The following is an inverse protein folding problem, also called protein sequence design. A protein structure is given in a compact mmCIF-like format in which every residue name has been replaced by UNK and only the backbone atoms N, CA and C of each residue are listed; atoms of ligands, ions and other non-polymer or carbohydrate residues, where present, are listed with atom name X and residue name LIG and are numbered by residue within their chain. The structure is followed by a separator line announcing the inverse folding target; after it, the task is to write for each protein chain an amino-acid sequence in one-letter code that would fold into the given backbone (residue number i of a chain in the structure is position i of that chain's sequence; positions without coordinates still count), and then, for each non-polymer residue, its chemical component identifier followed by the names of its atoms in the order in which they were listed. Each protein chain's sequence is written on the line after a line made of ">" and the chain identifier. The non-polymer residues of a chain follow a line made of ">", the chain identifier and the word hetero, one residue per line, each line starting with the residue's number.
data_IF_135225503227
#
_entry.id   IF_135225503227
#
_cell.length_a   1.000
_cell.length_b   1.000
_cell.length_c   1.000
_cell.angle_alpha   90.00
_cell.angle_beta   90.00
_cell.angle_gamma   90.00
#
_symmetry.space_group_name_H-M   'P 1'
#
loop_
_entity.id
_entity.type
_entity.pdbx_description
1 polymer ?
#
# COMPACT_ATOMS: atom_id res chain seq x y z
N UNK A 1 5.96 26.49 13.10
CA UNK A 1 7.38 26.16 12.08
C UNK A 1 7.36 24.36 12.25
N UNK A 2 7.12 23.31 11.93
CA UNK A 2 7.16 22.14 12.31
C UNK A 2 8.42 21.50 11.98
N UNK A 3 9.18 21.48 12.63
CA UNK A 3 10.63 20.98 11.92
C UNK A 3 10.05 19.49 11.29
N UNK A 4 10.65 19.73 10.26
CA UNK A 4 10.77 18.27 9.46
C UNK A 4 11.51 17.57 9.77
N UNK A 5 11.91 16.82 11.10
CA UNK A 5 13.02 16.15 11.62
C UNK A 5 12.43 15.12 10.24
N UNK A 6 14.07 14.72 10.27
CA UNK A 6 15.00 13.98 8.77
C UNK A 6 14.79 12.56 9.43
N UNK A 7 14.27 11.42 8.89
CA UNK A 7 13.65 10.17 9.48
C UNK A 7 15.10 9.59 8.76
N UNK A 8 15.98 9.74 10.30
CA UNK A 8 17.31 9.32 9.81
C UNK A 8 17.16 6.97 10.12
N UNK A 9 16.67 7.25 10.63
CA UNK A 9 15.97 5.32 10.88
C UNK A 9 15.12 5.12 9.80
N UNK A 10 14.87 6.03 8.52
CA UNK A 10 14.28 5.25 7.43
C UNK A 10 14.96 4.78 6.74
N UNK A 11 14.58 4.08 5.20
CA UNK A 11 15.36 3.05 4.39
C UNK A 11 15.93 4.05 3.12
N UNK A 12 17.59 3.47 3.20
CA UNK A 12 18.23 4.22 2.69
C UNK A 12 17.68 4.35 0.67
N UNK A 13 18.31 5.39 0.56
CA UNK A 13 17.40 6.46 -0.90
C UNK A 13 17.48 5.45 -1.96
N UNK A 14 17.92 4.46 -2.41
CA UNK A 14 18.07 3.49 -3.09
C UNK A 14 16.65 2.82 -2.60
N UNK A 15 16.85 1.98 -1.58
CA UNK A 15 15.44 1.41 -1.47
C UNK A 15 14.06 2.31 -1.22
N UNK A 16 14.28 3.30 -0.99
CA UNK A 16 12.77 4.45 -1.39
C UNK A 16 12.43 4.66 -2.89
N UNK A 17 13.57 4.40 -3.65
CA UNK A 17 13.20 4.82 -4.87
C UNK A 17 12.38 3.72 -5.77
N UNK A 18 12.74 2.35 -5.15
CA UNK A 18 12.28 1.50 -5.22
C UNK A 18 10.56 1.24 -5.11
N UNK A 19 10.31 1.63 -3.86
CA UNK A 19 9.17 1.69 -3.24
C UNK A 19 8.62 2.87 -3.96
N UNK A 20 8.91 4.01 -4.48
CA UNK A 20 8.78 5.18 -5.37
C UNK A 20 8.04 4.74 -6.67
N UNK A 21 9.10 3.68 -7.26
CA UNK A 21 8.67 3.46 -8.34
C UNK A 21 7.58 2.31 -8.61
N UNK A 22 7.07 1.93 -7.42
CA UNK A 22 5.97 0.84 -7.17
C UNK A 22 4.91 1.62 -6.97
N UNK A 23 4.85 2.59 -6.26
CA UNK A 23 3.88 4.06 -6.09
C UNK A 23 3.28 4.20 -7.56
N UNK A 24 4.26 4.46 -8.22
CA UNK A 24 3.95 5.02 -9.52
C UNK A 24 2.88 4.07 -10.34
N UNK A 25 3.46 3.09 -10.31
CA UNK A 25 2.91 1.86 -11.15
C UNK A 25 1.80 1.45 -10.39
N UNK A 26 1.55 1.77 -9.21
CA UNK A 26 0.14 1.61 -8.87
C UNK A 26 -1.05 2.39 -9.15
N UNK A 27 -0.30 3.67 -9.14
CA UNK A 27 -0.85 5.27 -9.08
C UNK A 27 -1.25 4.68 -10.83
N UNK A 28 -0.12 3.93 -12.09
CA UNK A 28 -1.03 4.07 -12.85
C UNK A 28 -2.09 3.20 -13.39
N UNK A 29 -1.76 1.78 -12.79
CA UNK A 29 -2.89 1.29 -12.72
C UNK A 29 -4.28 1.37 -12.44
N UNK A 30 -4.47 2.14 -11.00
CA UNK A 30 -5.61 2.77 -10.53
C UNK A 30 -5.98 3.72 -11.64
N UNK A 31 -5.52 4.78 -12.37
CA UNK A 31 -5.98 5.62 -13.28
C UNK A 31 -6.48 4.97 -14.61
N UNK A 32 -5.75 3.31 -15.02
CA UNK A 32 -5.75 3.13 -16.20
C UNK A 32 -7.36 2.82 -15.68
N UNK A 33 -7.88 1.75 -14.09
CA UNK A 33 -8.58 1.31 -14.14
C UNK A 33 -10.37 2.10 -13.90
N UNK A 34 -9.75 3.51 -13.21
CA UNK A 34 -10.52 4.77 -13.41
C UNK A 34 -10.86 5.24 -14.96
N UNK A 35 -10.06 4.98 -15.44
CA UNK A 35 -10.35 5.43 -17.20
C UNK A 35 -11.46 4.71 -17.88
N UNK A 36 -10.92 3.40 -17.49
CA UNK A 36 -11.90 1.84 -18.64
C UNK A 36 -13.16 1.59 -17.84
N UNK A 37 -12.93 1.67 -16.30
CA UNK A 37 -13.84 0.71 -15.91
C UNK A 37 -15.19 1.32 -15.45
N UNK A 38 -16.70 1.27 -15.72
CA UNK A 38 -17.44 1.33 -14.77
C UNK A 38 -17.68 0.74 -13.45
N UNK A 39 -17.38 1.79 -12.02
CA UNK A 39 -17.06 1.33 -11.14
C UNK A 39 -19.01 1.85 -9.99
N UNK A 40 -18.78 1.03 -9.33
CA UNK A 40 -20.06 1.45 -8.52
C UNK A 40 -19.18 2.49 -7.44
N UNK A 41 -20.37 2.98 -6.69
CA UNK A 41 -19.97 4.17 -5.67
C UNK A 41 -19.28 3.64 -4.57
N UNK A 42 -19.14 2.51 -4.36
CA UNK A 42 -18.48 1.57 -3.09
C UNK A 42 -16.96 1.56 -3.64
N UNK A 43 -16.47 0.88 -4.78
CA UNK A 43 -15.07 0.67 -5.88
C UNK A 43 -14.64 2.31 -5.58
N UNK A 44 -15.62 3.18 -6.55
CA UNK A 44 -14.66 4.41 -6.72
C UNK A 44 -14.24 5.14 -5.57
N UNK A 45 -15.08 4.68 -4.18
CA UNK A 45 -14.59 5.20 -2.64
C UNK A 45 -13.06 4.33 -2.52
N UNK A 46 -13.38 3.59 -2.90
CA UNK A 46 -12.27 2.41 -2.44
C UNK A 46 -11.31 2.71 -3.04
N UNK A 47 -11.21 2.97 -4.34
CA UNK A 47 -10.43 2.77 -5.32
C UNK A 47 -9.52 4.35 -5.14
N UNK A 48 -10.39 5.68 -4.77
CA UNK A 48 -9.74 6.56 -4.52
C UNK A 48 -9.08 6.99 -3.21
N UNK A 49 -9.78 6.01 -2.15
CA UNK A 49 -8.90 6.11 -1.27
C UNK A 49 -7.55 5.35 -1.26
N UNK A 50 -7.52 4.15 -1.61
CA UNK A 50 -6.20 3.48 -2.66
C UNK A 50 -5.58 4.99 -3.10
N UNK A 51 -6.13 5.72 -4.29
CA UNK A 51 -4.94 6.15 -4.74
C UNK A 51 -4.35 7.39 -3.50
N UNK A 52 -5.17 7.86 -3.03
CA UNK A 52 -4.59 8.62 -2.07
C UNK A 52 -3.50 8.54 -0.87
N UNK A 53 -3.93 7.24 -0.58
CA UNK A 53 -2.95 6.32 0.41
C UNK A 53 -1.78 6.73 -0.32
N UNK A 54 -1.60 5.76 -1.74
CA UNK A 54 -0.50 5.29 -2.47
C UNK A 54 0.36 6.36 -3.05
N UNK A 55 -0.45 7.59 -3.01
CA UNK A 55 0.03 9.17 -3.39
C UNK A 55 0.64 9.70 -2.29
N UNK A 56 0.74 9.78 -1.28
CA UNK A 56 0.59 10.30 0.02
C UNK A 56 2.10 9.51 0.50
N UNK A 57 1.92 8.20 0.09
CA UNK A 57 3.46 7.14 0.27
C UNK A 57 4.39 7.44 -0.31
N UNK A 58 4.29 7.22 -2.19
CA UNK A 58 4.91 8.45 -2.61
C UNK A 58 5.79 10.02 -2.61
N UNK A 59 4.82 10.48 -2.19
CA UNK A 59 5.30 11.82 -1.23
C UNK A 59 6.23 11.31 -0.81
N UNK A 60 6.15 10.63 0.77
CA UNK A 60 6.72 10.63 1.74
C UNK A 60 8.22 9.64 1.05
N UNK A 61 8.47 9.15 0.31
CA UNK A 61 9.50 8.23 -0.31
C UNK A 61 10.61 9.50 -0.69
N UNK A 62 10.07 10.63 -0.91
CA UNK A 62 10.65 11.82 -1.79
C UNK A 62 11.30 12.32 -0.92
N UNK A 63 10.48 12.66 0.53
CA UNK A 63 10.24 13.32 1.76
C UNK A 63 9.73 12.69 2.96
N UNK A 64 10.83 12.07 3.81
CA UNK A 64 10.46 11.05 4.48
C UNK A 64 10.20 11.98 5.82
N UNK A 65 8.54 11.77 6.67
CA UNK A 65 8.28 12.48 7.85
C UNK A 65 8.35 11.57 8.53
N UNK A 66 8.67 10.97 9.89
CA UNK A 66 8.12 9.74 10.30
C UNK A 66 7.29 9.48 10.99
N UNK A 67 6.61 10.66 11.37
CA UNK A 67 4.91 10.95 12.36
C UNK A 67 3.66 10.46 10.81
N UNK A 68 3.99 10.79 10.15
CA UNK A 68 3.08 10.23 8.28
C UNK A 68 3.11 9.02 8.39
N UNK A 69 4.50 8.75 7.85
CA UNK A 69 4.84 7.07 8.08
C UNK A 69 3.61 6.24 8.70
N UNK A 70 4.14 6.10 10.13
CA UNK A 70 3.40 5.67 10.91
C UNK A 70 2.09 5.44 10.56
N UNK A 71 1.61 6.82 10.38
CA UNK A 71 -0.67 7.18 10.38
C UNK A 71 -0.75 6.15 8.78
N UNK A 72 0.02 6.20 7.51
CA UNK A 72 0.05 5.85 6.94
C UNK A 72 -0.30 4.64 6.44
N UNK A 73 0.97 3.57 7.36
CA UNK A 73 0.52 2.32 7.31
C UNK A 73 -0.48 2.08 8.06
N UNK A 74 -1.34 2.43 8.94
CA UNK A 74 -2.63 2.11 9.25
C UNK A 74 -3.31 2.48 8.28
N UNK A 75 -3.58 3.63 7.44
CA UNK A 75 -4.38 3.74 6.54
C UNK A 75 -4.37 2.65 5.50
N UNK A 76 -2.80 2.01 4.87
CA UNK A 76 -3.19 0.86 4.05
C UNK A 76 -3.98 0.08 4.53
N UNK A 77 -3.60 -0.61 6.13
CA UNK A 77 -4.60 -1.44 6.38
C UNK A 77 -6.27 -1.54 6.47
N UNK A 78 -6.55 -0.17 6.66
CA UNK A 78 -7.71 0.55 6.36
C UNK A 78 -8.35 0.27 4.94
N UNK A 79 -7.90 0.55 3.89
CA UNK A 79 -7.96 0.23 2.69
C UNK A 79 -8.03 -0.50 2.25
N UNK A 80 -7.35 -1.76 2.48
CA UNK A 80 -6.85 -3.06 2.63
C UNK A 80 -8.00 -4.29 3.08
N UNK A 81 -8.95 -4.10 4.28
CA UNK A 81 -10.10 -4.16 4.76
C UNK A 81 -10.94 -4.00 3.79
N UNK A 82 -11.25 -2.65 3.53
CA UNK A 82 -12.92 -2.20 2.73
C UNK A 82 -12.52 -3.11 1.73
N UNK A 83 -11.10 -3.38 1.04
CA UNK A 83 -11.08 -3.74 -0.55
C UNK A 83 -11.56 -5.33 -0.63
N UNK A 84 -11.94 -5.91 0.73
CA UNK A 84 -12.65 -6.99 0.66
C UNK A 84 -14.00 -7.32 0.33
N UNK A 85 -14.61 -6.02 0.04
CA UNK A 85 -15.84 -5.69 0.00
C UNK A 85 -16.12 -4.97 -1.82
N UNK A 86 -14.88 -4.78 -2.28
CA UNK A 86 -15.13 -4.39 -3.37
C UNK A 86 -15.31 -5.06 -5.05
N UNK A 87 -16.64 -4.85 -5.52
CA UNK A 87 -17.09 -5.85 -6.60
C UNK A 87 -16.29 -6.29 -7.55
N UNK A 88 -15.70 -4.99 -8.30
CA UNK A 88 -14.91 -4.97 -9.69
C UNK A 88 -13.77 -5.79 -9.80
N UNK A 89 -13.53 -6.99 -10.72
CA UNK A 89 -12.30 -7.39 -10.36
C UNK A 89 -11.19 -7.11 -11.17
N UNK A 90 -11.07 -6.08 -11.54
CA UNK A 90 -10.21 -5.20 -11.99
C UNK A 90 -9.30 -4.26 -10.99
N UNK A 91 -10.52 -4.40 -10.02
CA UNK A 91 -9.85 -3.42 -9.36
C UNK A 91 -9.61 -4.19 -7.55
N UNK A 92 -10.19 -5.55 -7.85
CA UNK A 92 -9.37 -6.19 -6.68
C UNK A 92 -7.68 -7.04 -7.39
N UNK A 93 -7.91 -7.17 -8.94
CA UNK A 93 -6.64 -7.92 -8.92
C UNK A 93 -5.47 -6.61 -9.03
N UNK A 94 -5.87 -5.36 -8.80
CA UNK A 94 -4.93 -4.00 -8.45
C UNK A 94 -4.35 -4.53 -7.31
N UNK A 95 -5.47 -4.46 -6.11
CA UNK A 95 -5.00 -5.09 -4.61
C UNK A 95 -4.65 -5.92 -4.59
N UNK A 96 -4.25 -7.06 -5.44
CA UNK A 96 -3.61 -8.31 -4.74
C UNK A 96 -2.02 -7.81 -5.81
N UNK A 97 -2.09 -7.11 -6.65
CA UNK A 97 -0.79 -6.87 -7.30
C UNK A 97 -0.18 -5.79 -6.38
N UNK A 98 -0.37 -5.45 -5.65
CA UNK A 98 0.33 -4.12 -4.39
C UNK A 98 0.77 -5.18 -3.56
N UNK A 99 -0.29 -6.31 -3.05
CA UNK A 99 0.04 -7.35 -1.95
C UNK A 99 1.19 -7.64 -2.32
N UNK A 100 1.35 -8.41 -3.53
CA UNK A 100 1.94 -9.65 -4.56
C UNK A 100 3.93 -8.41 -4.59
N UNK A 101 3.11 -7.64 -4.90
CA UNK A 101 4.46 -6.84 -5.04
C UNK A 101 4.97 -6.50 -3.42
N UNK A 102 4.79 -6.13 -2.18
CA UNK A 102 5.36 -5.93 -0.90
C UNK A 102 5.92 -7.56 -0.47
N UNK A 103 4.89 -8.38 -0.80
CA UNK A 103 5.65 -9.80 -0.39
C UNK A 103 6.81 -10.02 -1.12
N UNK A 104 7.36 -9.71 -2.36
CA UNK A 104 8.49 -9.48 -2.83
C UNK A 104 9.32 -8.97 -2.54
N UNK A 105 9.50 -7.33 -2.12
CA UNK A 105 10.39 -6.54 -1.56
C UNK A 105 10.63 -7.05 -0.09
N UNK A 106 9.60 -7.50 0.35
CA UNK A 106 9.67 -8.58 2.01
C UNK A 106 10.55 -8.85 1.81
N UNK A 107 10.57 -10.18 1.24
CA UNK A 107 11.37 -11.18 0.41
C UNK A 107 12.73 -11.00 0.35
N UNK A 108 12.92 -9.58 -0.90
CA UNK A 108 14.58 -9.07 -0.93
C UNK A 108 15.11 -8.34 0.18
N UNK A 109 14.04 -7.88 0.84
CA UNK A 109 14.77 -6.87 2.04
C UNK A 109 14.77 -7.14 3.18
N UNK A 110 14.43 -8.46 3.29
CA UNK A 110 14.11 -9.22 4.91
C UNK A 110 12.56 -8.41 5.74
N UNK A 111 12.38 -6.90 5.17
CA UNK A 111 11.28 -6.64 5.93
C UNK A 111 10.42 -5.04 4.96
N UNK A 112 9.18 -5.01 5.59
CA UNK A 112 8.70 -4.53 4.45
C UNK A 112 9.28 -2.47 4.28
N UNK A 113 9.46 -2.66 3.39
CA UNK A 113 10.65 -1.04 2.77
C UNK A 113 9.72 0.05 3.05
N UNK A 114 8.31 0.07 3.62
CA UNK A 114 7.60 1.25 3.92
C UNK A 114 7.62 1.63 5.76
N UNK A 115 8.49 0.35 6.66
CA UNK A 115 8.71 0.29 8.07
C UNK A 115 9.97 0.92 8.16
N UNK A 116 9.95 1.86 8.87
CA UNK A 116 10.78 2.37 9.92
C UNK A 116 11.63 0.87 10.55
N UNK A 117 12.83 1.34 10.72
CA UNK A 117 13.78 -0.07 11.93
C UNK A 117 12.51 0.01 13.02
N UNK A 118 12.23 -1.22 13.31
CA UNK A 118 11.62 -1.60 14.48
C UNK A 118 9.81 -1.54 14.70
N UNK A 119 9.49 -0.70 13.45
CA UNK A 119 7.97 -0.66 13.39
C UNK A 119 6.95 -1.88 13.12
N UNK A 120 6.06 -2.29 13.34
CA UNK A 120 4.57 -2.82 12.36
C UNK A 120 3.63 -2.33 12.79
N UNK A 121 2.48 -3.30 11.89
CA UNK A 121 0.91 -2.92 11.95
C UNK A 121 0.43 -2.30 13.03
N UNK A 122 1.17 -2.56 14.13
CA UNK A 122 0.40 -2.01 15.70
C UNK A 122 -0.38 -3.34 15.86
N UNK A 123 -0.58 -4.55 15.02
CA UNK A 123 -0.92 -5.74 15.10
C UNK A 123 -0.02 -6.82 16.13
N UNK A 124 -0.72 -7.59 16.67
CA UNK A 124 0.06 -8.55 17.89
C UNK A 124 0.45 -9.65 16.62
N UNK A 125 0.05 -9.81 15.80
CA UNK A 125 0.03 -10.89 14.80
C UNK A 125 1.42 -10.36 13.75
N UNK A 126 2.45 -11.43 13.29
CA UNK A 126 3.34 -10.94 12.73
C UNK A 126 2.73 -10.42 11.36
N UNK A 127 3.66 -9.66 10.86
CA UNK A 127 3.24 -8.40 9.64
C UNK A 127 3.02 -9.41 8.45
N UNK A 128 3.34 -10.52 8.01
CA UNK A 128 3.88 -11.01 7.08
C UNK A 128 2.32 -12.19 7.13
N UNK A 129 2.16 -12.84 7.92
CA UNK A 129 1.24 -13.43 8.04
C UNK A 129 -0.13 -12.83 7.83
N UNK A 130 -0.04 -11.19 8.10
CA UNK A 130 -1.41 -10.42 7.67
C UNK A 130 -1.74 -9.79 6.40
N UNK A 131 -0.51 -9.79 5.56
CA UNK A 131 -0.43 -10.13 4.08
C UNK A 131 -0.74 -11.07 3.65
N UNK A 132 -0.63 -12.36 4.07
CA UNK A 132 -0.65 -13.44 3.49
C UNK A 132 -2.24 -13.33 3.80
N UNK A 133 -2.60 -13.52 4.78
CA UNK A 133 -4.12 -13.37 4.91
C UNK A 133 -5.09 -12.65 3.63
N UNK A 134 -4.91 -11.34 3.48
CA UNK A 134 -5.03 -10.88 2.79
C UNK A 134 -4.92 -10.90 1.14
N UNK A 135 -3.79 -12.15 1.31
CA UNK A 135 -3.59 -12.41 -0.39
C UNK A 135 -4.24 -13.37 -0.83
N UNK A 136 -4.86 -14.18 0.39
CA UNK A 136 -5.91 -15.36 0.13
C UNK A 136 -6.96 -15.09 0.38
N UNK A 137 -7.31 -13.74 0.99
CA UNK A 137 -8.66 -13.53 0.56
C UNK A 137 -9.06 -12.69 -0.97
N UNK A 138 -8.16 -11.78 -0.78
CA UNK A 138 -8.46 -11.42 -2.61
C UNK A 138 -8.81 -12.01 -3.49
N UNK A 139 -7.48 -12.85 -3.37
CA UNK A 139 -7.32 -14.31 -4.48
C UNK A 139 -8.69 -15.08 -4.44
N UNK A 140 -8.85 -15.26 -3.73
CA UNK A 140 -10.36 -16.42 -3.59
C UNK A 140 -11.12 -15.21 -4.12
N UNK A 141 -11.59 -14.04 -3.87
CA UNK A 141 -12.61 -13.47 -4.18
C UNK A 141 -12.51 -13.07 -5.75
N UNK A 142 -11.00 -12.81 -6.74
CA UNK A 142 -10.94 -13.13 -7.75
C UNK A 142 -11.85 -14.09 -8.30
N UNK A 143 -11.44 -14.94 -7.81
CA UNK A 143 -12.10 -16.62 -8.03
C UNK A 143 -13.97 -16.61 -8.46
N UNK A 144 -14.33 -16.45 -7.08
CA UNK A 144 -15.61 -15.95 -7.41
C UNK A 144 -16.25 -15.03 -7.65
#
# INVERSE_FOLDING_TARGET
>A
MFELSECSEYVSKDKRNVALYLCLSIISIVLYILYTQQLNQYDLYVLLSGLFVCSTIALLMVYPNCSLLSLFHVLIVVVLFFSIWVENKYLIGAFLYILLSFHVLWYIYGKCIIFKKGESWGLEIPQYITAYIWTAVLGYKLIV
#
